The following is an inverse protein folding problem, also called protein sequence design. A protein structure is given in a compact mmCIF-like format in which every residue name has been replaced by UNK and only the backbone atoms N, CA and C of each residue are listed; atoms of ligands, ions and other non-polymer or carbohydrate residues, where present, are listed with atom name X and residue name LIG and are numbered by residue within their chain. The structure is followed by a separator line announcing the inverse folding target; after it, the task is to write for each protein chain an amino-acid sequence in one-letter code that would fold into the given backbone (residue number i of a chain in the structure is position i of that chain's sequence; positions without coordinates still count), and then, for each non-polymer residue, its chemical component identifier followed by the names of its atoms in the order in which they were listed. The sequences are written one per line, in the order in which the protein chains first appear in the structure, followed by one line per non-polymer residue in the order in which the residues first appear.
data_IF_266503770132
#
_entry.id   IF_266503770132
#
_cell.length_a   1.000
_cell.length_b   1.000
_cell.length_c   1.000
_cell.angle_alpha   90.00
_cell.angle_beta   90.00
_cell.angle_gamma   90.00
#
_symmetry.space_group_name_H-M   'P 1'
#
loop_
_entity.id
_entity.type
_entity.pdbx_description
1 polymer ?
#
# COMPACT_ATOMS: atom_id res chain seq x y z
N UNK A 1 55.14 35.05 -9.56
CA UNK A 1 53.19 34.95 -10.42
C UNK A 1 53.21 33.36 -9.45
N UNK A 2 52.09 33.56 -8.67
CA UNK A 2 51.32 32.32 -7.82
C UNK A 2 50.35 31.60 -8.83
N UNK A 3 49.94 30.45 -9.42
CA UNK A 3 49.01 30.10 -9.88
C UNK A 3 48.15 29.24 -8.93
N UNK A 4 47.01 29.38 -8.55
CA UNK A 4 45.91 28.90 -8.03
C UNK A 4 45.62 28.01 -9.18
N UNK A 5 45.48 27.01 -8.66
CA UNK A 5 44.94 25.25 -8.90
C UNK A 5 43.47 25.67 -8.01
N UNK A 6 42.28 26.03 -8.67
CA UNK A 6 41.03 25.58 -8.60
C UNK A 6 40.52 24.65 -8.89
N UNK A 7 40.33 23.46 -7.69
CA UNK A 7 39.96 22.05 -8.29
C UNK A 7 38.82 22.40 -8.06
N UNK A 8 37.52 22.06 -8.98
CA UNK A 8 36.65 22.13 -9.46
C UNK A 8 35.69 20.61 -9.02
N UNK A 9 35.07 20.41 -7.53
CA UNK A 9 34.13 19.43 -7.08
C UNK A 9 32.80 19.41 -7.87
N UNK A 10 33.34 18.13 -8.88
CA UNK A 10 31.73 18.12 -9.48
C UNK A 10 31.37 16.83 -8.83
N UNK A 11 30.16 17.44 -8.02
CA UNK A 11 28.89 16.61 -7.26
C UNK A 11 27.85 15.79 -8.47
N UNK A 12 28.37 15.01 -8.85
CA UNK A 12 27.13 13.66 -9.52
C UNK A 12 26.29 13.81 -8.49
N UNK A 13 25.22 14.91 -8.52
CA UNK A 13 23.71 14.41 -8.42
C UNK A 13 23.20 12.70 -9.05
N UNK A 14 23.61 11.80 -8.51
CA UNK A 14 22.85 10.77 -8.95
C UNK A 14 21.02 11.08 -9.14
N UNK A 15 20.18 10.91 -10.06
CA UNK A 15 19.53 11.09 -10.10
C UNK A 15 18.33 10.69 -9.58
N UNK A 16 17.59 11.23 -8.27
CA UNK A 16 16.61 9.99 -7.99
C UNK A 16 15.39 10.12 -8.84
N UNK A 17 15.33 8.18 -9.23
CA UNK A 17 14.34 8.16 -10.29
C UNK A 17 12.79 8.73 -9.60
N UNK A 18 12.18 10.02 -10.02
CA UNK A 18 11.30 9.75 -9.53
C UNK A 18 10.12 9.42 -10.59
N UNK A 19 8.86 8.00 -10.66
CA UNK A 19 8.44 7.64 -11.39
C UNK A 19 7.02 6.76 -11.11
N UNK A 20 6.22 6.86 -12.11
CA UNK A 20 4.89 6.01 -11.70
C UNK A 20 4.86 4.79 -11.75
N UNK A 21 6.03 4.07 -11.70
CA UNK A 21 6.17 2.36 -11.55
C UNK A 21 7.44 2.28 -11.05
N UNK A 22 7.53 1.24 -10.17
CA UNK A 22 9.36 0.63 -9.74
C UNK A 22 9.62 -0.60 -9.84
N UNK A 23 10.61 -0.96 -10.71
CA UNK A 23 10.77 -2.39 -11.08
C UNK A 23 12.66 -2.38 -11.05
N UNK A 24 12.30 -3.68 -9.95
CA UNK A 24 13.43 -4.49 -8.83
C UNK A 24 14.91 -4.07 -9.96
N UNK A 25 14.79 -4.31 -11.09
CA UNK A 25 16.10 -4.39 -11.89
C UNK A 25 15.26 -3.29 -13.24
N UNK A 26 14.67 -2.78 -13.18
CA UNK A 26 14.77 -1.27 -13.78
C UNK A 26 13.90 -1.96 -15.01
N UNK A 27 13.77 -3.21 -15.46
CA UNK A 27 12.36 -3.03 -16.74
C UNK A 27 11.16 -3.16 -16.41
N UNK A 28 10.43 -1.76 -16.65
CA UNK A 28 8.97 -1.78 -16.77
C UNK A 28 8.42 -1.97 -18.15
N UNK A 29 7.36 -2.13 -18.35
CA UNK A 29 6.28 -3.03 -19.41
C UNK A 29 5.40 -1.58 -19.48
N UNK A 30 4.87 -0.78 -18.79
CA UNK A 30 3.87 -0.01 -18.98
C UNK A 30 4.28 1.63 -18.88
N UNK A 31 4.75 2.17 -20.33
CA UNK A 31 5.47 3.70 -20.06
C UNK A 31 4.17 4.20 -19.24
N UNK A 32 5.01 5.72 -18.64
CA UNK A 32 3.87 6.57 -17.91
C UNK A 32 2.65 7.34 -18.53
N UNK A 33 1.55 7.31 -17.83
CA UNK A 33 0.77 7.63 -18.88
C UNK A 33 -0.57 6.57 -19.64
N UNK A 34 -0.11 5.46 -19.46
CA UNK A 34 -0.92 4.23 -19.94
C UNK A 34 -2.21 4.01 -19.27
N UNK A 35 -3.22 3.26 -20.04
CA UNK A 35 -4.30 3.99 -19.39
C UNK A 35 -5.16 2.69 -18.97
N UNK A 36 -4.53 1.39 -18.92
CA UNK A 36 -4.63 0.08 -18.33
C UNK A 36 -3.54 -1.07 -18.33
N UNK A 37 -3.50 -2.00 -17.97
CA UNK A 37 -3.12 -2.89 -18.32
C UNK A 37 -3.76 -3.78 -19.48
N UNK A 38 -2.94 -4.64 -20.52
CA UNK A 38 -3.00 -5.72 -21.48
C UNK A 38 -4.20 -6.84 -21.48
N UNK A 39 -3.98 -7.32 -20.18
CA UNK A 39 -4.94 -7.95 -19.84
C UNK A 39 -6.27 -7.56 -19.14
N UNK A 40 -6.35 -6.32 -19.08
CA UNK A 40 -7.62 -5.69 -19.09
C UNK A 40 -9.01 -5.17 -20.42
N UNK A 41 -9.64 -6.18 -19.97
CA UNK A 41 -11.26 -5.50 -21.17
C UNK A 41 -11.61 -4.63 -20.26
N UNK A 42 -11.54 -3.40 -21.44
CA UNK A 42 -12.35 -1.44 -21.14
C UNK A 42 -13.25 -2.19 -21.68
N UNK A 43 -13.73 -2.58 -22.59
CA UNK A 43 -15.35 -2.85 -22.29
C UNK A 43 -16.21 -4.01 -21.58
N UNK A 44 -15.33 -4.08 -20.23
CA UNK A 44 -15.76 -5.37 -19.08
C UNK A 44 -17.24 -4.46 -18.81
N UNK A 45 -18.63 -5.00 -18.84
CA UNK A 45 -19.60 -4.41 -18.12
C UNK A 45 -19.48 -4.34 -16.45
N UNK A 46 -20.02 -3.06 -16.17
CA UNK A 46 -19.99 -2.59 -14.99
C UNK A 46 -21.46 -3.05 -14.02
N UNK A 47 -21.50 -3.34 -13.22
CA UNK A 47 -22.55 -4.36 -12.18
C UNK A 47 -22.75 -5.68 -12.67
N UNK A 48 -23.78 -6.08 -11.71
CA UNK A 48 -24.04 -7.63 -11.61
C UNK A 48 -23.94 -7.90 -10.16
N UNK A 49 -24.39 -9.26 -9.86
CA UNK A 49 -23.60 -9.60 -8.48
C UNK A 49 -22.78 -10.60 -9.13
N UNK A 50 -21.68 -11.52 -7.96
CA UNK A 50 -21.04 -12.39 -8.12
C UNK A 50 -20.66 -13.16 -7.06
N UNK A 51 -21.83 -14.45 -7.16
CA UNK A 51 -21.73 -15.00 -6.08
C UNK A 51 -20.26 -16.24 -5.80
N UNK A 52 -19.55 -16.48 -4.72
CA UNK A 52 -18.26 -17.13 -4.71
C UNK A 52 -18.76 -17.88 -3.23
N UNK A 53 -17.97 -19.15 -3.69
CA UNK A 53 -17.59 -19.84 -2.10
C UNK A 53 -16.42 -19.55 -2.23
N UNK A 54 -16.21 -19.83 -0.30
CA UNK A 54 -15.01 -19.07 -0.27
C UNK A 54 -13.99 -20.01 -0.33
N UNK A 55 -12.86 -20.23 -1.39
CA UNK A 55 -11.67 -21.09 -1.50
C UNK A 55 -11.14 -21.38 -0.30
N UNK A 56 -11.49 -21.05 1.05
CA UNK A 56 -10.45 -21.28 2.38
C UNK A 56 -11.69 -22.35 3.40
N UNK A 57 -10.52 -22.93 3.95
CA UNK A 57 -11.00 -23.71 5.03
C UNK A 57 -11.83 -23.02 6.05
N UNK A 58 -11.71 -21.78 6.19
CA UNK A 58 -12.52 -21.23 7.51
C UNK A 58 -14.19 -20.98 6.60
N UNK A 59 -15.15 -21.61 7.62
CA UNK A 59 -16.61 -21.47 7.25
C UNK A 59 -16.87 -20.74 7.58
N UNK A 60 -16.15 -19.69 8.79
CA UNK A 60 -17.03 -18.67 9.29
C UNK A 60 -16.01 -17.53 9.33
N UNK A 61 -16.36 -16.55 9.55
CA UNK A 61 -15.34 -14.94 10.04
C UNK A 61 -16.16 -14.78 11.80
N UNK A 62 -15.01 -14.35 12.47
CA UNK A 62 -15.49 -13.32 13.77
C UNK A 62 -15.39 -12.51 13.98
N UNK A 63 -14.57 -11.65 12.95
CA UNK A 63 -13.57 -10.15 12.93
C UNK A 63 -13.65 -9.58 11.29
N UNK A 64 -13.88 -8.43 11.56
CA UNK A 64 -13.44 -7.64 10.22
C UNK A 64 -11.72 -7.25 9.99
N UNK A 65 -11.04 -7.16 11.03
CA UNK A 65 -9.78 -6.71 11.27
C UNK A 65 -8.80 -7.83 10.18
N UNK A 66 -8.33 -7.63 9.65
CA UNK A 66 -7.74 -8.77 8.60
C UNK A 66 -5.94 -8.61 9.08
N UNK A 67 -5.72 -8.02 9.20
CA UNK A 67 -4.31 -7.52 9.72
C UNK A 67 -3.43 -8.19 11.48
N UNK A 68 -4.48 -8.74 11.95
CA UNK A 68 -4.55 -9.30 13.37
C UNK A 68 -4.42 -10.64 13.47
N UNK A 69 -4.06 -11.33 14.68
CA UNK A 69 -3.33 -12.40 14.95
C UNK A 69 -4.77 -13.41 15.31
N UNK A 70 -5.70 -13.27 15.87
CA UNK A 70 -6.92 -13.75 16.77
C UNK A 70 -8.03 -13.63 15.88
N UNK A 71 -8.84 -14.67 15.82
CA UNK A 71 -10.09 -14.66 14.83
C UNK A 71 -9.55 -14.87 13.53
N UNK A 72 -10.69 -14.72 12.72
CA UNK A 72 -10.78 -15.30 11.46
C UNK A 72 -11.80 -14.05 10.79
N UNK A 73 -10.78 -13.19 9.79
CA UNK A 73 -11.66 -12.26 8.82
C UNK A 73 -12.00 -12.94 7.81
N UNK A 74 -12.96 -12.04 7.18
CA UNK A 74 -13.88 -12.60 5.73
C UNK A 74 -13.11 -12.63 4.72
N UNK A 75 -13.36 -14.01 3.34
CA UNK A 75 -12.24 -13.67 3.04
C UNK A 75 -12.62 -12.76 1.47
N UNK A 76 -10.85 -12.15 0.84
CA UNK A 76 -10.49 -11.04 -0.05
C UNK A 76 -11.11 -9.70 0.67
N UNK A 77 -11.15 -9.27 1.98
CA UNK A 77 -11.66 -8.18 3.01
C UNK A 77 -9.96 -7.52 2.49
N UNK A 78 -8.70 -8.15 2.49
CA UNK A 78 -7.95 -7.52 2.74
C UNK A 78 -7.46 -6.52 1.12
N UNK A 79 -7.99 -7.73 0.11
CA UNK A 79 -7.45 -6.89 -1.13
C UNK A 79 -9.11 -6.25 -2.00
N UNK A 80 -9.83 -6.35 -1.38
CA UNK A 80 -10.78 -5.45 -1.75
C UNK A 80 -11.74 -4.16 -1.43
N UNK A 81 -11.31 -4.15 0.03
CA UNK A 81 -11.42 -2.89 0.74
C UNK A 81 -10.22 -1.93 1.04
N UNK A 82 -8.58 -2.56 0.89
CA UNK A 82 -7.48 -2.18 1.78
C UNK A 82 -6.61 -1.65 0.28
N UNK A 83 -6.00 -0.50 0.30
CA UNK A 83 -4.93 -0.53 -1.02
C UNK A 83 -3.91 -0.37 -0.26
N UNK A 84 -2.80 -0.61 -1.46
CA UNK A 84 -1.40 -0.06 -0.92
C UNK A 84 -0.79 0.94 -1.73
N UNK A 85 0.36 1.14 -1.42
CA UNK A 85 0.81 2.24 -2.40
C UNK A 85 1.58 2.15 -3.81
N UNK A 86 1.68 0.98 -4.31
CA UNK A 86 1.76 0.22 -5.60
C UNK A 86 1.05 -1.04 -5.49
N UNK A 87 0.58 -0.96 -6.81
CA UNK A 87 0.09 -2.04 -7.18
C UNK A 87 1.20 -2.86 -8.28
N UNK A 88 1.15 -4.49 -8.02
CA UNK A 88 1.79 -5.48 -8.69
C UNK A 88 1.18 -5.48 -9.89
N UNK A 89 1.17 -6.49 -10.75
CA UNK A 89 1.04 -6.76 -12.16
C UNK A 89 0.57 -8.40 -12.49
N UNK A 90 0.21 -9.12 -13.44
CA UNK A 90 0.18 -9.98 -13.37
C UNK A 90 1.53 -10.61 -14.67
N UNK A 91 1.72 -9.75 -15.32
CA UNK A 91 3.07 -9.83 -16.73
C UNK A 91 4.42 -9.74 -16.14
N UNK A 92 4.54 -9.03 -14.56
CA UNK A 92 5.99 -8.56 -14.34
C UNK A 92 6.15 -9.20 -12.57
N UNK A 93 7.01 -10.07 -12.24
CA UNK A 93 6.71 -10.25 -11.19
C UNK A 93 7.50 -9.60 -10.17
N UNK A 94 8.69 -8.17 -11.00
CA UNK A 94 9.28 -7.94 -9.60
C UNK A 94 8.83 -6.19 -10.07
N UNK A 95 7.91 -5.81 -10.53
CA UNK A 95 7.43 -4.99 -11.52
C UNK A 95 6.06 -3.74 -10.53
N UNK A 96 5.74 -3.02 -9.68
CA UNK A 96 4.59 -2.62 -9.44
C UNK A 96 4.60 -0.96 -9.88
N UNK A 97 2.84 -0.71 -9.83
CA UNK A 97 2.95 0.59 -10.23
C UNK A 97 2.22 1.30 -9.26
N UNK A 98 2.19 2.90 -9.16
CA UNK A 98 1.26 3.57 -8.47
C UNK A 98 0.00 3.58 -7.90
N UNK A 99 -0.59 3.40 -7.34
CA UNK A 99 -2.15 3.32 -6.78
C UNK A 99 -2.10 4.15 -5.58
N UNK A 100 -2.26 4.25 -4.11
CA UNK A 100 -2.40 5.55 -3.85
C UNK A 100 -1.21 6.23 -3.71
N UNK A 101 0.10 5.66 -4.04
CA UNK A 101 1.19 7.05 -4.38
C UNK A 101 0.80 6.99 -6.22
N UNK A 102 0.98 8.35 -6.28
CA UNK A 102 1.40 8.94 -7.92
C UNK A 102 2.86 9.05 -8.15
N UNK A 103 3.44 9.05 -7.41
CA UNK A 103 4.88 8.72 -7.46
C UNK A 103 5.87 7.94 -6.65
N UNK A 104 7.10 7.27 -7.36
CA UNK A 104 8.11 6.55 -6.28
C UNK A 104 9.03 6.72 -6.48
N UNK A 105 10.23 7.35 -5.85
CA UNK A 105 11.54 7.72 -6.17
C UNK A 105 12.54 7.07 -5.02
N UNK A 106 13.25 6.32 -5.25
CA UNK A 106 14.50 5.55 -4.37
C UNK A 106 15.64 6.78 -4.17
N UNK A 107 16.00 6.53 -3.10
CA UNK A 107 17.36 7.29 -3.08
C UNK A 107 18.80 7.01 -3.76
N UNK A 108 19.53 7.26 -4.42
CA UNK A 108 21.25 7.22 -4.87
C UNK A 108 22.15 5.88 -4.61
N UNK A 109 21.69 5.75 -2.69
CA UNK A 109 22.38 5.26 -1.92
C UNK A 109 21.61 4.09 -1.88
N UNK A 110 20.41 3.98 -2.35
CA UNK A 110 18.99 2.46 -2.23
C UNK A 110 18.93 2.37 -0.29
N UNK A 111 19.36 3.39 -0.03
CA UNK A 111 18.55 3.50 1.68
C UNK A 111 17.46 3.70 1.96
N UNK A 112 17.10 4.51 1.29
CA UNK A 112 15.49 4.72 1.25
C UNK A 112 14.82 4.92 -0.29
N UNK A 113 13.16 4.99 0.40
CA UNK A 113 12.55 5.67 -0.64
C UNK A 113 11.36 6.52 -0.24
N UNK A 114 10.80 7.36 -1.11
CA UNK A 114 9.99 8.06 -0.70
C UNK A 114 9.31 8.14 -2.05
N UNK A 115 7.61 8.54 -1.23
CA UNK A 115 7.10 8.09 -2.28
C UNK A 115 6.02 9.78 -1.96
N UNK A 116 5.44 9.77 -2.94
CA UNK A 116 4.69 10.92 -3.54
C UNK A 116 2.38 9.95 -2.86
N UNK A 117 1.89 10.84 -2.34
CA UNK A 117 0.54 10.15 -2.00
C UNK A 117 -0.10 10.70 -3.08
N UNK A 118 -0.94 10.25 -4.21
CA UNK A 118 -1.87 10.68 -5.24
C UNK A 118 -3.15 11.64 -4.41
N UNK A 119 -3.27 12.81 -4.85
CA UNK A 119 -4.24 13.80 -3.85
C UNK A 119 -5.95 13.32 -4.30
N UNK A 120 -6.03 12.78 -5.86
CA UNK A 120 -7.07 11.82 -5.55
C UNK A 120 -7.92 11.10 -4.92
N UNK A 121 -6.37 9.95 -3.97
CA UNK A 121 -6.96 9.35 -2.94
C UNK A 121 -7.79 9.30 -2.25
N UNK A 122 -8.78 8.86 -1.94
CA UNK A 122 -10.04 9.15 -0.81
C UNK A 122 -10.44 7.37 -0.08
N UNK A 123 -10.21 7.43 1.21
CA UNK A 123 -11.19 6.27 2.36
C UNK A 123 -12.75 6.35 1.42
N UNK A 124 -13.35 5.10 2.07
CA UNK A 124 -14.61 5.12 1.36
C UNK A 124 -15.40 5.96 2.85
N UNK A 125 -14.97 6.51 3.91
CA UNK A 125 -15.71 7.67 4.43
C UNK A 125 -14.82 9.20 3.99
N UNK A 126 -14.67 9.29 2.51
CA UNK A 126 -14.52 10.55 1.99
C UNK A 126 -13.40 11.29 2.61
N UNK A 127 -12.85 10.98 3.57
CA UNK A 127 -11.30 11.79 3.52
C UNK A 127 -10.31 11.07 3.02
N UNK A 128 -9.29 12.43 2.33
CA UNK A 128 -8.31 12.25 1.92
C UNK A 128 -6.99 11.05 2.53
N UNK A 129 -6.54 9.76 1.75
CA UNK A 129 -5.36 9.35 2.36
C UNK A 129 -3.70 10.41 2.15
N UNK A 130 -3.56 10.27 3.53
CA UNK A 130 -2.23 11.39 3.83
C UNK A 130 -1.14 10.87 4.35
N UNK A 131 0.33 11.10 4.29
CA UNK A 131 1.12 10.67 4.69
C UNK A 131 1.26 10.05 6.22
N UNK A 132 0.74 10.77 7.05
CA UNK A 132 -0.09 10.42 8.24
C UNK A 132 -0.92 8.83 8.10
N UNK A 133 -1.31 8.55 7.80
CA UNK A 133 -2.72 7.62 7.28
C UNK A 133 -1.32 5.97 7.19
N UNK A 134 -0.17 6.39 6.43
CA UNK A 134 0.80 5.74 5.73
C UNK A 134 1.65 5.40 6.72
N UNK A 135 2.11 6.44 7.81
CA UNK A 135 3.07 6.27 8.66
C UNK A 135 2.24 5.17 9.95
N UNK A 136 0.89 5.35 10.22
CA UNK A 136 0.26 5.03 11.07
C UNK A 136 0.17 3.56 10.81
N UNK A 137 -0.50 2.93 9.67
CA UNK A 137 -0.44 1.81 8.97
C UNK A 137 0.83 1.20 9.59
N UNK A 138 2.08 1.55 8.69
CA UNK A 138 3.14 0.89 9.03
C UNK A 138 3.44 0.94 10.69
N UNK A 139 3.55 1.65 11.60
CA UNK A 139 3.02 1.94 12.88
C UNK A 139 2.37 0.62 13.08
N UNK A 140 1.52 0.74 13.33
CA UNK A 140 0.26 -0.64 14.10
C UNK A 140 0.59 -2.00 13.49
N UNK A 141 0.86 -2.12 11.85
CA UNK A 141 1.70 -3.37 11.47
C UNK A 141 2.57 -3.82 12.04
N UNK A 142 3.82 -3.22 12.14
CA UNK A 142 4.95 -3.85 12.60
C UNK A 142 5.01 -3.36 14.80
N UNK A 143 3.75 -3.22 15.10
CA UNK A 143 3.63 -3.67 16.63
C UNK A 143 3.28 -4.97 17.08
N UNK A 144 3.48 -4.85 18.43
CA UNK A 144 2.72 -6.23 18.92
C UNK A 144 1.07 -6.75 18.73
N UNK A 145 0.42 -6.03 18.09
CA UNK A 145 -0.72 -5.38 18.12
C UNK A 145 -1.70 -6.60 16.61
N UNK A 146 -0.58 -6.22 16.27
CA UNK A 146 -0.69 -6.96 14.43
C UNK A 146 0.06 -8.58 14.58
N UNK A 147 -0.68 -9.25 13.59
CA UNK A 147 0.34 -10.18 13.20
C UNK A 147 1.29 -10.29 13.02
N UNK A 148 2.22 -11.42 13.67
CA UNK A 148 3.58 -11.71 13.70
C UNK A 148 4.58 -11.24 12.18
N UNK A 149 3.81 -11.64 11.58
CA UNK A 149 4.15 -12.07 9.74
C UNK A 149 4.57 -10.56 9.41
N UNK A 150 3.38 -9.56 9.63
CA UNK A 150 3.80 -8.16 9.25
C UNK A 150 5.74 -7.56 9.71
N UNK A 151 6.01 -8.03 10.95
CA UNK A 151 6.98 -7.32 11.60
C UNK A 151 7.84 -8.48 10.82
N UNK A 152 8.16 -9.39 10.30
CA UNK A 152 9.12 -10.31 9.82
C UNK A 152 9.36 -9.69 8.64
N UNK A 153 8.04 -9.86 7.88
CA UNK A 153 8.17 -8.82 6.41
C UNK A 153 8.66 -7.18 6.21
N UNK A 154 8.32 -6.35 7.11
CA UNK A 154 9.02 -4.97 7.46
C UNK A 154 10.06 -5.12 8.23
N UNK A 155 10.80 -6.11 8.51
CA UNK A 155 12.02 -6.20 9.21
C UNK A 155 13.16 -5.82 8.88
N UNK A 156 13.60 -5.09 8.24
CA UNK A 156 14.52 -4.36 7.00
C UNK A 156 14.32 -2.90 6.67
N UNK A 157 13.02 -2.30 7.44
CA UNK A 157 12.52 -0.84 7.19
C UNK A 157 13.23 -0.25 8.77
N UNK A 158 14.02 0.51 8.64
CA UNK A 158 14.35 1.32 9.25
C UNK A 158 13.14 2.22 10.66
N UNK A 159 12.47 2.96 9.35
CA UNK A 159 11.83 3.98 9.68
C UNK A 159 10.56 4.42 9.07
N UNK A 160 9.44 4.93 8.77
CA UNK A 160 8.49 5.49 8.20
C UNK A 160 8.59 6.89 8.68
N UNK A 161 8.90 8.04 7.82
CA UNK A 161 8.95 9.37 7.86
C UNK A 161 8.12 10.50 6.99
N UNK A 162 7.18 11.07 7.54
CA UNK A 162 6.39 12.06 7.21
C UNK A 162 7.07 13.29 7.06
N UNK A 163 7.39 13.49 5.84
CA UNK A 163 8.06 14.43 5.56
C UNK A 163 6.91 15.64 4.97
N UNK A 164 6.00 15.67 4.72
CA UNK A 164 4.80 16.54 4.63
C UNK A 164 3.26 15.68 4.31
N UNK A 165 2.24 16.84 4.28
CA UNK A 165 1.07 15.77 4.09
C UNK A 165 0.75 15.14 3.06
N UNK A 166 1.35 14.88 2.25
CA UNK A 166 1.53 13.80 0.71
C UNK A 166 2.75 13.27 0.47
N UNK A 167 3.55 13.54 1.35
CA UNK A 167 4.96 12.83 1.29
C UNK A 167 5.11 11.86 2.52
N UNK A 168 5.65 10.61 2.21
CA UNK A 168 6.36 9.56 3.28
C UNK A 168 7.19 9.10 2.81
N UNK A 169 8.81 8.60 3.59
CA UNK A 169 9.43 8.58 2.89
C UNK A 169 10.14 6.94 3.97
N UNK A 170 10.44 6.03 3.54
CA UNK A 170 10.47 5.09 4.20
C UNK A 170 12.76 4.86 4.26
N UNK A 171 13.13 5.06 5.59
CA UNK A 171 14.67 4.42 5.28
C UNK A 171 14.40 3.06 5.61
N UNK A 172 15.52 2.33 5.08
CA UNK A 172 16.12 1.03 5.34
C UNK A 172 17.33 0.99 6.03
N UNK A 173 17.82 -0.35 6.45
CA UNK A 173 18.60 -1.15 7.39
C UNK A 173 20.02 -0.98 6.38
N UNK A 174 19.70 -1.82 5.45
CA UNK A 174 20.60 -1.85 4.05
C UNK A 174 20.06 -1.72 2.55
N UNK A 175 20.85 -1.30 1.90
CA UNK A 175 20.74 -1.31 0.52
C UNK A 175 19.87 -3.00 0.34
N UNK A 176 18.73 -2.61 -0.73
CA UNK A 176 18.09 -3.69 -1.57
C UNK A 176 16.76 -3.52 -2.22
N UNK A 177 17.00 -3.50 -3.33
CA UNK A 177 16.23 -3.66 -4.28
C UNK A 177 14.86 -3.76 -4.36
N UNK A 178 14.39 -4.71 -3.45
CA UNK A 178 13.49 -5.56 -3.04
C UNK A 178 12.25 -4.49 -2.52
N UNK A 179 13.44 -3.79 -1.18
CA UNK A 179 12.60 -2.86 -0.36
C UNK A 179 10.95 -1.62 -0.65
N UNK A 180 11.75 -0.97 -1.84
CA UNK A 180 11.21 -0.12 -2.37
C UNK A 180 9.13 -0.87 -2.90
N UNK A 181 9.67 -2.37 -3.42
CA UNK A 181 8.23 -2.96 -3.76
C UNK A 181 7.59 -3.36 -2.47
N UNK A 182 8.81 -3.87 -1.09
CA UNK A 182 8.25 -4.51 0.26
C UNK A 182 7.49 -3.32 0.79
N UNK A 183 7.36 -1.91 0.87
CA UNK A 183 7.06 -0.90 1.36
C UNK A 183 5.80 0.16 0.78
N UNK A 184 5.89 -0.83 -0.99
CA UNK A 184 5.18 -0.40 -1.81
C UNK A 184 3.62 -1.64 -1.28
N UNK A 185 4.08 -2.35 -1.21
CA UNK A 185 2.97 -3.54 -0.67
C UNK A 185 2.29 -3.30 0.49
N UNK A 186 2.64 -2.01 1.07
CA UNK A 186 1.98 -1.56 2.60
C UNK A 186 1.05 -1.56 2.32
N UNK A 187 -0.54 -2.48 3.19
CA UNK A 187 -1.74 -1.76 3.62
C UNK A 187 -2.03 -0.60 3.90
N UNK A 188 -2.92 0.40 3.57
CA UNK A 188 -3.20 1.65 3.93
C UNK A 188 -4.33 1.80 4.78
N UNK A 189 -4.64 2.05 6.09
CA UNK A 189 -5.81 2.58 6.56
C UNK A 189 -5.88 4.04 7.18
N UNK A 190 -6.85 4.48 7.79
CA UNK A 190 -6.79 5.71 8.38
C UNK A 190 -6.92 5.53 9.64
N UNK A 191 -5.85 6.79 10.49
CA UNK A 191 -6.00 6.67 11.75
C UNK A 191 -7.01 7.11 12.65
N UNK A 192 -8.43 7.21 11.89
CA UNK A 192 -9.55 7.23 12.69
C UNK A 192 -9.95 5.67 12.39
N UNK A 193 -9.94 4.74 11.49
CA UNK A 193 -10.28 3.42 12.09
C UNK A 193 -10.03 3.04 13.41
N UNK A 194 -11.79 2.48 14.17
CA UNK A 194 -11.26 1.67 15.25
C UNK A 194 -11.48 3.24 16.36
N UNK A 195 -11.56 4.33 15.95
CA UNK A 195 -12.35 5.33 17.55
C UNK A 195 -11.11 5.22 18.24
N UNK A 196 -9.93 4.88 17.69
CA UNK A 196 -8.48 5.39 18.73
C UNK A 196 -8.28 3.74 19.64
N UNK A 197 -8.98 2.65 19.37
CA UNK A 197 -8.68 0.88 19.81
C UNK A 197 -7.35 0.77 19.23
N UNK A 198 -6.64 -0.06 20.20
CA UNK A 198 -5.49 -0.81 19.71
C UNK A 198 -5.90 -1.71 18.71
N UNK A 199 -5.11 -2.29 17.77
CA UNK A 199 -5.43 -2.56 16.33
C UNK A 199 -5.80 -4.05 16.78
N UNK A 200 -5.32 -4.63 17.75
CA UNK A 200 -6.06 -6.21 17.91
C UNK A 200 -7.09 -6.52 18.63
N UNK A 201 -8.05 -4.38 19.22
CA UNK A 201 -9.05 -4.97 19.73
C UNK A 201 -10.28 -4.09 18.56
N UNK A 202 -9.60 -3.95 17.64
CA UNK A 202 -10.90 -3.73 16.16
C UNK A 202 -11.13 -4.90 15.75
N UNK A 203 -12.53 -5.35 16.09
CA UNK A 203 -13.10 -6.59 15.96
C UNK A 203 -13.51 -6.81 14.86
N UNK A 204 -15.55 -5.67 15.74
CA UNK A 204 -16.35 -5.87 14.77
C UNK A 204 -16.93 -4.50 13.91
N UNK A 205 -16.09 -3.82 14.26
CA UNK A 205 -15.94 -2.31 14.18
C UNK A 205 -15.34 -2.26 12.50
N UNK A 206 -16.04 -2.09 11.27
CA UNK A 206 -16.39 -1.76 10.10
C UNK A 206 -14.85 -1.57 9.55
N UNK A 207 -14.47 -1.95 8.74
CA UNK A 207 -13.42 -1.89 8.00
C UNK A 207 -13.18 -0.26 7.21
N UNK A 208 -12.25 1.05 7.93
CA UNK A 208 -11.86 2.21 6.23
C UNK A 208 -11.03 2.09 5.85
N UNK A 209 -11.01 2.04 4.43
CA UNK A 209 -10.31 1.61 3.36
C UNK A 209 -10.98 2.34 2.58
N UNK A 210 -9.82 1.81 1.31
CA UNK A 210 -9.40 3.11 0.00
C UNK A 210 -9.96 1.65 -1.48
N UNK A 211 -10.21 0.42 -1.20
CA UNK A 211 -10.44 0.03 -2.17
C UNK A 211 -11.30 0.27 -2.68
N UNK A 212 -11.76 -0.59 -3.70
CA UNK A 212 -12.56 -0.50 -4.56
C UNK A 212 -14.27 -0.89 -4.22
N UNK A 213 -14.24 -1.51 -3.06
CA UNK A 213 -15.29 -2.11 -2.36
C UNK A 213 -14.81 -2.02 -1.27
N UNK A 214 -16.77 -2.15 -0.38
CA UNK A 214 -16.66 -1.44 1.26
C UNK A 214 -17.45 -2.68 1.68
N UNK A 215 -17.62 -2.80 2.79
CA UNK A 215 -18.46 -3.83 3.23
C UNK A 215 -20.03 -3.65 3.23
N UNK A 216 -20.51 -4.19 2.55
CA UNK A 216 -22.55 -4.83 2.59
C UNK A 216 -23.04 -5.04 3.58
N UNK A 217 -24.24 -5.40 3.26
CA UNK A 217 -24.59 -6.56 3.89
C UNK A 217 -23.32 -7.92 4.72
N UNK A 218 -23.74 -7.69 6.19
CA UNK A 218 -23.19 -8.84 6.74
C UNK A 218 -24.24 -9.86 7.52
N UNK A 219 -23.98 -10.61 7.14
CA UNK A 219 -24.66 -11.95 8.15
C UNK A 219 -23.48 -12.52 9.17
N UNK A 220 -23.01 -12.15 10.16
CA UNK A 220 -22.03 -12.68 10.74
C UNK A 220 -21.86 -14.20 11.23
N UNK A 221 -21.42 -14.75 10.57
CA UNK A 221 -20.47 -16.52 10.58
C UNK A 221 -21.20 -17.16 9.41
N UNK A 222 -21.94 -16.40 8.17
CA UNK A 222 -22.42 -17.27 7.22
C UNK A 222 -22.04 -16.40 6.20
N UNK A 223 -22.54 -15.04 5.74
CA UNK A 223 -22.65 -14.44 5.09
C UNK A 223 -21.81 -13.06 4.54
N UNK A 224 -21.18 -12.77 3.68
CA UNK A 224 -20.52 -11.41 3.57
C UNK A 224 -20.56 -10.87 1.99
N UNK A 225 -20.90 -9.49 2.07
CA UNK A 225 -21.60 -8.95 0.80
C UNK A 225 -20.59 -7.77 0.85
N UNK A 226 -19.69 -7.45 -0.31
CA UNK A 226 -19.10 -6.52 -0.60
C UNK A 226 -19.70 -5.67 -1.80
N UNK A 227 -19.83 -4.35 -1.48
CA UNK A 227 -20.78 -3.34 -2.39
C UNK A 227 -19.42 -2.53 -3.07
N UNK A 228 -19.52 -2.15 -4.25
CA UNK A 228 -18.53 -1.40 -4.87
C UNK A 228 -18.76 0.41 -4.47
N UNK A 229 -17.84 0.35 -4.38
CA UNK A 229 -17.96 2.16 -3.42
C UNK A 229 -17.78 2.60 -4.77
N UNK A 230 -18.54 3.91 -4.89
CA UNK A 230 -18.71 4.87 -5.94
C UNK A 230 -18.47 6.57 -5.71
N UNK A 231 -18.02 6.21 -4.73
CA UNK A 231 -17.84 8.01 -4.06
C UNK A 231 -15.97 8.25 -4.40
#
# INVERSE_FOLDING_TARGET
MRILFFIFLLFIQAGAWAGHAYGQFGDIKYPAGFSHFDYVNVQAPKGGEIAMVAPTRASSFDKFNPFTLKGSAPPAISSLVFETLLIGNFEEPTTAYGLLAEDVTVASDELSVTFKINPLAKFHNGQHVMAADVKHSFDKLISKEAAPQYRTYFSEVKSAVVINDRTIRFDFKRANSELPLIVGGLPVFPRTWGGGKPLDQIVTDPPIGSGPYKLGRMDFGRDIQYERDLS
#
